data_IF_863652529490
#
_entry.id   IF_863652529490
#
_cell.length_a   1.000
_cell.length_b   1.000
_cell.length_c   1.000
_cell.angle_alpha   90.00
_cell.angle_beta   90.00
_cell.angle_gamma   90.00
#
_symmetry.space_group_name_H-M   'P 1'
#
loop_
_entity.id
_entity.type
_entity.pdbx_description
1 polymer ?
#
# COMPACT_ATOMS: atom_id res chain seq x y z
N UNK A 1 21.73 40.82 -7.39
CA UNK A 1 22.20 40.56 -8.79
C UNK A 1 22.84 39.19 -8.33
N UNK A 2 23.33 38.68 -7.08
CA UNK A 2 23.70 37.60 -7.23
C UNK A 2 23.48 35.81 -7.18
N UNK A 3 22.02 36.44 -7.01
CA UNK A 3 20.88 35.18 -7.32
C UNK A 3 20.67 34.46 -8.62
N UNK A 4 22.30 34.88 -9.25
CA UNK A 4 22.17 33.94 -9.89
C UNK A 4 22.94 32.99 -10.56
N UNK A 5 23.96 32.62 -8.91
CA UNK A 5 25.19 32.33 -8.90
C UNK A 5 24.31 31.08 -8.44
N UNK A 6 23.84 31.03 -7.63
CA UNK A 6 22.86 29.42 -7.14
C UNK A 6 22.35 28.88 -8.01
N UNK A 7 21.77 29.22 -9.18
CA UNK A 7 21.27 28.67 -10.45
C UNK A 7 22.16 27.95 -11.29
N UNK A 8 23.15 28.83 -11.30
CA UNK A 8 24.26 28.18 -12.23
C UNK A 8 24.94 26.65 -11.53
N UNK A 9 24.82 26.95 -10.40
CA UNK A 9 25.12 25.22 -9.85
C UNK A 9 24.53 24.12 -9.81
N UNK A 10 23.56 24.36 -9.85
CA UNK A 10 22.41 23.37 -10.69
C UNK A 10 22.48 22.96 -12.17
N UNK A 11 22.89 24.08 -12.71
CA UNK A 11 22.88 23.68 -14.34
C UNK A 11 23.96 22.89 -14.24
N UNK A 12 25.15 22.47 -13.46
CA UNK A 12 26.76 22.34 -14.23
C UNK A 12 26.23 20.25 -14.15
N UNK A 13 25.43 20.32 -13.39
CA UNK A 13 24.61 18.81 -13.39
C UNK A 13 25.02 18.41 -14.91
N UNK A 14 25.75 17.17 -15.02
CA UNK A 14 25.74 16.55 -16.42
C UNK A 14 24.72 15.48 -16.55
N UNK A 15 24.23 16.20 -18.29
CA UNK A 15 22.75 15.61 -18.72
C UNK A 15 22.98 14.25 -18.53
N UNK A 16 23.68 13.21 -19.27
CA UNK A 16 23.82 12.02 -19.02
C UNK A 16 23.72 11.32 -17.92
N UNK A 17 24.29 11.86 -16.61
CA UNK A 17 24.16 11.73 -15.27
C UNK A 17 22.53 11.31 -14.75
N UNK A 18 22.19 12.76 -15.44
CA UNK A 18 20.42 12.99 -15.00
C UNK A 18 19.62 12.18 -15.91
N UNK A 19 19.99 11.84 -17.05
CA UNK A 19 19.26 10.94 -17.48
C UNK A 19 19.28 9.47 -17.05
N UNK A 20 20.34 8.86 -16.68
CA UNK A 20 20.90 7.57 -15.99
C UNK A 20 20.09 7.06 -14.85
N UNK A 21 20.34 8.35 -14.07
CA UNK A 21 19.61 8.37 -12.59
C UNK A 21 17.92 8.41 -13.08
N UNK A 22 17.43 9.54 -13.86
CA UNK A 22 16.05 8.83 -14.38
C UNK A 22 15.59 7.44 -14.84
N UNK A 23 16.18 7.13 -15.73
CA UNK A 23 16.19 5.58 -15.78
C UNK A 23 16.11 4.58 -14.86
N UNK A 24 16.90 4.92 -13.88
CA UNK A 24 16.93 3.60 -12.61
C UNK A 24 15.96 4.19 -12.20
N UNK A 25 15.72 4.87 -11.62
CA UNK A 25 14.05 5.35 -11.04
C UNK A 25 13.11 4.43 -11.45
N UNK A 26 13.14 5.11 -12.76
CA UNK A 26 11.79 4.75 -13.43
C UNK A 26 11.72 2.71 -13.39
N UNK A 27 13.14 2.31 -13.48
CA UNK A 27 13.04 0.90 -13.29
C UNK A 27 12.76 0.33 -12.04
N UNK A 28 13.32 0.89 -11.23
CA UNK A 28 13.10 0.52 -9.56
C UNK A 28 11.41 0.48 -9.30
N UNK A 29 10.85 2.09 -9.95
CA UNK A 29 9.07 2.24 -9.68
C UNK A 29 8.59 1.08 -10.37
N UNK A 30 8.80 0.78 -11.82
CA UNK A 30 8.09 -0.29 -12.14
C UNK A 30 8.28 -1.91 -11.35
N UNK A 31 9.46 -2.03 -10.73
CA UNK A 31 9.94 -3.56 -9.88
C UNK A 31 8.90 -3.15 -8.77
N UNK A 32 8.79 -2.05 -7.97
CA UNK A 32 8.00 -2.03 -6.79
C UNK A 32 6.41 -2.32 -7.10
N UNK A 33 6.47 -1.50 -8.29
CA UNK A 33 4.59 -1.46 -8.99
C UNK A 33 4.19 -3.32 -8.92
N UNK A 34 5.24 -3.80 -10.33
CA UNK A 34 5.17 -5.11 -10.58
C UNK A 34 5.40 -6.03 -9.28
N UNK A 35 5.96 -5.91 -8.59
CA UNK A 35 5.71 -6.85 -7.01
C UNK A 35 4.70 -6.19 -6.14
N UNK A 36 4.07 -4.88 -6.45
CA UNK A 36 2.55 -5.24 -5.57
C UNK A 36 1.62 -5.50 -6.94
N UNK A 37 1.64 -5.55 -7.60
CA UNK A 37 0.59 -6.52 -8.67
C UNK A 37 0.71 -7.91 -8.58
N UNK A 38 1.59 -8.21 -8.01
CA UNK A 38 1.58 -9.89 -8.09
C UNK A 38 1.03 -10.30 -6.90
N UNK A 39 1.05 -9.21 -5.57
CA UNK A 39 0.54 -9.50 -4.75
C UNK A 39 -1.01 -9.27 -4.60
N UNK A 40 -1.26 -8.53 -5.27
CA UNK A 40 -2.69 -8.49 -4.97
C UNK A 40 -3.39 -9.47 -6.27
N UNK A 41 -2.52 -10.01 -6.71
CA UNK A 41 -3.03 -10.96 -8.26
C UNK A 41 -3.37 -12.18 -7.31
N UNK A 42 -2.54 -12.66 -6.36
CA UNK A 42 -2.20 -13.78 -5.55
C UNK A 42 -1.11 -14.48 -6.28
N UNK A 43 -0.33 -13.72 -7.08
CA UNK A 43 0.72 -14.55 -8.08
C UNK A 43 1.80 -15.20 -7.08
N UNK A 44 1.83 -13.99 -5.88
CA UNK A 44 3.17 -14.21 -5.12
C UNK A 44 2.96 -15.80 -4.45
N UNK A 45 4.32 -16.67 -4.44
CA UNK A 45 4.45 -17.66 -3.82
C UNK A 45 4.76 -17.66 -2.35
N UNK A 46 4.68 -16.24 -1.85
CA UNK A 46 5.57 -15.70 -0.59
C UNK A 46 4.51 -15.30 0.09
N UNK A 47 3.48 -15.41 0.15
CA UNK A 47 2.31 -14.67 0.32
C UNK A 47 1.65 -15.70 1.85
N UNK A 48 1.74 -15.41 2.61
CA UNK A 48 1.62 -16.28 3.69
C UNK A 48 0.37 -16.47 3.73
N UNK A 49 -0.57 -17.44 4.41
CA UNK A 49 -1.23 -17.86 4.44
C UNK A 49 -2.43 -18.15 6.08
N UNK A 50 -3.49 -17.44 5.98
CA UNK A 50 -3.80 -17.12 7.14
C UNK A 50 -4.17 -18.45 7.88
N UNK A 51 -4.25 -18.46 9.50
CA UNK A 51 -5.10 -19.75 10.13
C UNK A 51 -6.35 -19.46 10.35
N UNK A 52 -6.87 -19.90 10.70
CA UNK A 52 -8.29 -19.62 11.69
C UNK A 52 -8.76 -18.81 11.50
N UNK A 53 -9.87 -17.43 12.16
CA UNK A 53 -10.66 -16.17 11.79
C UNK A 53 -9.39 -15.65 11.61
N UNK A 54 -8.52 -15.08 10.77
CA UNK A 54 -7.30 -14.21 10.11
C UNK A 54 -7.19 -13.85 9.04
N UNK A 55 -6.81 -12.73 8.54
CA UNK A 55 -6.98 -12.34 6.96
C UNK A 55 -5.83 -12.09 6.67
N UNK A 56 -5.14 -12.05 5.51
CA UNK A 56 -4.32 -11.70 5.19
C UNK A 56 -4.59 -10.32 4.67
N UNK A 57 -4.16 -8.93 4.36
CA UNK A 57 -4.79 -7.75 4.06
C UNK A 57 -3.40 -7.01 2.74
N UNK A 58 -3.39 -6.60 2.10
CA UNK A 58 -2.21 -5.97 1.23
C UNK A 58 -2.87 -4.86 1.46
N UNK A 59 -1.82 -3.86 2.34
CA UNK A 59 -2.54 -2.06 2.34
C UNK A 59 -2.30 -1.54 1.04
N UNK A 60 -3.19 -0.65 1.19
CA UNK A 60 -3.07 0.21 0.14
C UNK A 60 -2.58 0.85 -0.19
N UNK A 61 -1.54 1.38 -1.43
CA UNK A 61 -0.71 1.59 -2.24
C UNK A 61 -1.20 2.93 -2.87
N UNK A 62 -1.35 4.42 -2.66
CA UNK A 62 -1.24 5.39 -4.00
C UNK A 62 0.11 5.18 -4.63
N UNK A 63 -0.48 5.17 -5.71
CA UNK A 63 0.56 5.88 -7.12
C UNK A 63 1.14 7.37 -6.79
N UNK A 64 2.28 7.47 -6.37
CA UNK A 64 2.99 9.04 -6.46
C UNK A 64 3.20 8.78 -8.19
N UNK A 65 2.53 10.22 -8.31
CA UNK A 65 2.81 10.82 -9.91
C UNK A 65 4.20 11.18 -10.33
N UNK A 66 4.54 9.83 -10.87
CA UNK A 66 6.15 10.22 -10.56
C UNK A 66 7.42 10.62 -10.23
N UNK A 67 8.41 9.73 -9.90
CA UNK A 67 9.60 10.17 -9.02
C UNK A 67 10.06 11.49 -9.25
N UNK A 68 9.87 11.88 -10.16
CA UNK A 68 10.39 13.47 -11.08
C UNK A 68 9.89 14.62 -10.07
N UNK A 69 8.42 14.22 -9.51
CA UNK A 69 8.23 15.63 -8.72
C UNK A 69 8.17 14.89 -7.27
N UNK A 70 8.96 15.32 -6.64
CA UNK A 70 9.31 15.30 -5.39
C UNK A 70 8.13 15.87 -4.46
N UNK A 71 6.98 14.81 -4.27
CA UNK A 71 6.08 14.97 -3.24
C UNK A 71 6.83 14.73 -1.46
N UNK A 72 7.18 15.52 -1.17
CA UNK A 72 7.61 15.58 0.45
C UNK A 72 6.80 16.52 1.35
N UNK A 73 6.28 15.68 2.18
CA UNK A 73 5.41 16.51 3.54
C UNK A 73 3.67 16.25 3.43
N UNK A 74 3.24 17.11 3.49
CA UNK A 74 1.82 16.71 4.43
C UNK A 74 1.24 15.76 3.53
N UNK A 75 1.50 15.67 1.92
CA UNK A 75 0.61 14.41 1.00
C UNK A 75 0.91 13.28 1.38
N UNK A 76 2.57 13.30 1.49
CA UNK A 76 2.95 11.91 2.03
C UNK A 76 2.72 10.98 3.06
N UNK A 77 2.16 12.05 4.27
CA UNK A 77 2.20 11.58 5.53
C UNK A 77 0.59 11.16 5.74
N UNK A 78 -0.53 11.92 4.54
CA UNK A 78 -1.97 11.55 4.51
C UNK A 78 -1.87 10.53 4.03
N UNK A 79 -0.96 9.92 2.86
CA UNK A 79 -1.34 8.70 1.98
C UNK A 79 0.01 7.62 2.81
N UNK A 80 0.22 7.58 3.91
CA UNK A 80 1.11 6.80 4.75
C UNK A 80 0.19 6.44 5.69
N UNK A 81 -0.60 7.64 6.15
CA UNK A 81 -1.76 7.41 7.35
C UNK A 81 -3.48 6.35 6.37
N UNK A 82 -3.02 6.92 5.17
CA UNK A 82 -4.52 6.03 4.75
C UNK A 82 -4.03 4.32 4.05
N UNK A 83 -2.78 4.25 4.20
CA UNK A 83 -2.31 3.22 3.96
C UNK A 83 -1.94 2.52 5.22
N UNK A 84 -1.90 2.89 6.26
CA UNK A 84 -1.91 1.96 7.59
C UNK A 84 -3.27 1.71 8.01
N UNK A 85 -4.64 2.35 7.33
CA UNK A 85 -5.51 2.04 7.92
C UNK A 85 -6.79 1.10 6.63
N UNK A 86 -6.27 1.08 5.42
CA UNK A 86 -7.02 0.28 4.36
C UNK A 86 -6.23 -0.16 3.48
N UNK A 87 -7.18 -1.61 3.08
CA UNK A 87 -6.23 -2.89 2.36
C UNK A 87 -6.98 -3.35 1.77
N UNK A 88 -6.64 -3.87 1.07
CA UNK A 88 -7.14 -5.05 0.03
C UNK A 88 -7.40 -6.44 0.96
N UNK A 89 -8.20 -7.51 0.64
CA UNK A 89 -8.73 -8.54 1.48
C UNK A 89 -7.80 -9.38 0.44
N UNK A 90 -6.80 -10.03 0.68
CA UNK A 90 -6.08 -11.18 -0.30
C UNK A 90 -6.30 -12.74 0.63
N UNK A 91 -6.00 -13.02 1.46
CA UNK A 91 -6.98 -14.09 1.42
C UNK A 91 -7.29 -13.77 3.28
N UNK A 92 -8.25 -15.11 3.38
CA UNK A 92 -8.94 -15.18 4.70
C UNK A 92 -8.73 -16.69 5.17
N UNK A 93 -9.03 -17.20 6.74
CA UNK A 93 -8.37 -18.02 7.00
C UNK A 93 -9.92 -18.75 7.21
N UNK A 94 -9.63 -20.39 7.43
CA UNK A 94 -10.86 -21.34 7.28
C UNK A 94 -12.33 -20.65 8.43
N UNK A 95 -11.72 -20.54 9.14
CA UNK A 95 -13.05 -19.79 10.26
C UNK A 95 -12.84 -18.56 9.88
N UNK A 96 -12.79 -17.86 9.33
CA UNK A 96 -13.44 -16.22 9.17
C UNK A 96 -14.86 -16.09 8.83
N UNK A 97 -15.49 -15.31 9.51
CA UNK A 97 -17.10 -15.17 9.96
C UNK A 97 -17.77 -16.67 9.91
N UNK A 98 -17.76 -17.01 10.86
CA UNK A 98 -18.60 -18.17 11.22
C UNK A 98 -19.59 -17.74 11.38
N UNK A 99 -20.58 -18.82 11.17
CA UNK A 99 -22.20 -18.32 11.55
C UNK A 99 -22.58 -18.53 12.66
N UNK A 100 -21.83 -19.05 13.47
CA UNK A 100 -22.17 -18.57 15.10
C UNK A 100 -21.46 -17.17 15.47
N UNK A 101 -20.74 -17.18 15.37
CA UNK A 101 -20.25 -15.56 15.45
C UNK A 101 -20.72 -14.77 14.96
N UNK A 102 -21.17 -15.07 13.55
CA UNK A 102 -21.38 -13.84 12.60
C UNK A 102 -22.74 -14.47 12.04
N UNK A 103 -23.54 -14.30 12.55
CA UNK A 103 -24.57 -14.81 11.81
C UNK A 103 -25.78 -13.99 10.71
N UNK A 104 -25.21 -12.90 10.62
CA UNK A 104 -25.69 -12.19 9.68
C UNK A 104 -24.69 -12.47 8.06
N UNK A 105 -24.24 -12.92 8.22
CA UNK A 105 -22.64 -13.39 7.38
C UNK A 105 -21.60 -12.70 7.25
N UNK A 106 -20.70 -12.99 6.28
CA UNK A 106 -19.35 -12.50 6.46
C UNK A 106 -19.95 -11.23 5.86
N UNK A 107 -18.41 -9.74 6.41
CA UNK A 107 -18.50 -8.44 6.44
C UNK A 107 -17.93 -8.30 5.63
N UNK A 108 -16.93 -9.27 4.96
CA UNK A 108 -15.55 -8.75 3.74
C UNK A 108 -15.40 -10.22 3.34
N UNK A 109 -14.90 -10.33 1.87
CA UNK A 109 -14.79 -11.51 1.41
C UNK A 109 -13.30 -11.16 0.45
N UNK A 110 -12.96 -12.47 0.04
CA UNK A 110 -11.22 -11.56 -0.52
C UNK A 110 -11.36 -10.66 -2.10
N UNK A 111 -10.93 -10.10 -1.82
CA UNK A 111 -11.03 -8.81 -3.35
C UNK A 111 -11.86 -7.37 -2.59
N UNK A 112 -11.81 -7.87 -1.14
CA UNK A 112 -12.75 -5.97 -0.80
C UNK A 112 -11.80 -5.64 -0.45
N UNK A 113 -12.02 -3.94 -0.33
CA UNK A 113 -11.29 -2.97 0.06
C UNK A 113 -12.36 -2.37 1.59
N UNK A 114 -11.09 -2.59 2.30
CA UNK A 114 -11.82 -3.11 3.83
C UNK A 114 -10.89 -1.91 4.80
N UNK A 115 -11.63 -1.11 5.85
CA UNK A 115 -10.81 -0.42 6.27
C UNK A 115 -10.62 -0.57 8.12
N UNK A 116 -9.68 -0.36 8.12
CA UNK A 116 -9.20 -1.13 9.97
C UNK A 116 -8.77 -0.22 10.64
N UNK A 117 -8.83 -0.20 11.90
CA UNK A 117 -7.86 0.62 12.90
C UNK A 117 -6.24 0.45 12.51
N UNK A 118 -5.67 1.50 12.57
CA UNK A 118 -4.04 2.17 12.04
C UNK A 118 -3.55 0.83 12.94
N UNK A 119 -3.89 0.79 14.11
CA UNK A 119 -2.67 -0.63 15.01
C UNK A 119 -3.37 -1.64 15.25
N UNK A 120 -4.62 -2.27 14.19
CA UNK A 120 -5.02 -3.76 14.42
C UNK A 120 -4.10 -4.25 13.62
N UNK A 121 -3.61 -5.75 14.14
CA UNK A 121 -3.18 -6.92 13.75
C UNK A 121 -1.91 -6.44 13.59
N UNK A 122 -0.79 -7.27 12.95
CA UNK A 122 0.41 -7.71 12.93
C UNK A 122 0.74 -7.60 11.34
N UNK A 123 1.93 -6.60 11.34
CA UNK A 123 2.75 -6.23 9.91
C UNK A 123 3.71 -7.00 9.73
N UNK A 124 3.41 -7.25 8.63
CA UNK A 124 4.76 -8.34 7.96
C UNK A 124 4.87 -8.11 6.77
N UNK A 125 6.76 -7.95 6.92
CA UNK A 125 7.45 -7.73 5.49
C UNK A 125 7.76 -8.97 4.52
N UNK A 126 7.29 -8.75 3.54
CA UNK A 126 7.80 -9.98 2.38
C UNK A 126 8.07 -9.19 1.12
N UNK A 127 8.60 -10.13 0.47
CA UNK A 127 9.38 -9.67 -0.71
C UNK A 127 7.82 -9.34 -2.07
N UNK A 128 8.62 -7.95 -2.21
CA UNK A 128 6.69 -7.39 -2.58
C UNK A 128 6.21 -6.27 -1.92
N UNK A 129 6.55 -6.06 -0.65
CA UNK A 129 5.58 -5.37 0.35
C UNK A 129 5.07 -5.62 1.62
N UNK A 130 4.51 -4.84 2.35
CA UNK A 130 4.07 -5.28 3.41
C UNK A 130 2.72 -5.55 3.72
N UNK A 131 2.46 -6.89 4.30
CA UNK A 131 0.88 -7.06 4.77
C UNK A 131 0.61 -7.27 6.10
N UNK A 132 -0.56 -6.95 6.28
CA UNK A 132 -1.11 -7.39 7.49
C UNK A 132 -2.08 -7.89 7.55
N UNK A 133 -1.44 -9.01 8.69
CA UNK A 133 -2.43 -10.08 9.35
C UNK A 133 -3.97 -8.77 10.45
N UNK A 134 -4.74 -9.62 10.10
CA UNK A 134 -6.12 -9.05 10.78
C UNK A 134 -7.37 -10.35 11.45
N UNK A 135 -7.92 -9.96 12.30
CA UNK A 135 -8.60 -11.10 12.86
C UNK A 135 -9.91 -10.40 12.38
N UNK A 136 -10.93 -11.29 11.90
CA UNK A 136 -12.18 -11.29 10.84
C UNK A 136 -12.98 -10.28 12.10
N UNK A 137 -13.32 -9.98 12.88
CA UNK A 137 -13.71 -8.76 13.88
C UNK A 137 -13.13 -7.31 14.03
N UNK A 138 -12.10 -7.31 13.38
CA UNK A 138 -11.23 -5.99 13.03
C UNK A 138 -11.40 -5.33 12.45
N UNK A 139 -12.62 -5.74 11.50
CA UNK A 139 -12.46 -5.01 9.84
C UNK A 139 -13.62 -3.64 10.59
N UNK A 140 -13.70 -2.84 10.55
CA UNK A 140 -14.16 -1.44 10.55
C UNK A 140 -15.41 -1.70 9.35
N UNK A 141 -15.23 -1.23 8.63
CA UNK A 141 -15.92 -1.09 7.38
C UNK A 141 -15.34 -1.34 6.29
N UNK A 142 -16.08 -1.69 4.53
CA UNK A 142 -15.83 -1.76 3.44
C UNK A 142 -15.58 -0.73 2.67
N UNK A 143 -14.73 -0.88 1.40
CA UNK A 143 -14.88 0.56 0.60
C UNK A 143 -15.33 0.02 -1.05
N UNK A 144 -16.06 0.71 -2.03
CA UNK A 144 -15.64 0.01 -3.20
C UNK A 144 -14.02 0.93 -3.97
N UNK A 145 -13.65 2.20 -3.73
CA UNK A 145 -12.58 2.57 -4.54
C UNK A 145 -12.10 3.09 -2.89
N UNK A 146 -10.86 2.74 -2.83
CA UNK A 146 -10.23 3.32 -1.92
C UNK A 146 -9.56 4.76 -1.63
N UNK A 147 -9.44 4.80 -2.95
CA UNK A 147 -8.94 6.12 -3.95
C UNK A 147 -9.93 7.69 -3.00
N UNK A 148 -11.08 6.84 -2.85
CA UNK A 148 -12.12 8.07 -1.65
C UNK A 148 -11.98 8.51 -0.75
N UNK A 149 -11.23 7.57 -0.10
CA UNK A 149 -10.35 7.85 1.05
C UNK A 149 -9.51 9.05 0.66
N UNK A 150 -9.95 10.51 1.72
CA UNK A 150 -9.35 12.01 1.64
C UNK A 150 -8.45 11.87 2.80
N UNK A 151 -8.92 11.38 4.30
CA UNK A 151 -8.57 11.57 5.04
C UNK A 151 -8.52 10.65 6.09
N UNK A 152 -7.62 10.13 6.50
CA UNK A 152 -7.99 9.54 8.44
C UNK A 152 -7.48 10.32 9.27
N UNK A 153 -8.18 10.24 10.70
CA UNK A 153 -7.30 10.86 12.07
C UNK A 153 -7.33 10.11 12.88
#
# INVERSE_FOLDING_TARGET
MSQTETTSSTSKENPKVKLALEEKYKEEDQKEINAYERLKTKESDKLPKPTGWRMIVLPFKMREKSKGGIYFGQDTLERQQVASTCGLVLAQGPHCYDKEKFPEGPWCKEGDWVIFARYAGSRIQIDGGEVRTLNDDEVLATIANPEDILHQY
#
